data_IF_952763609599
#
_entry.id   IF_952763609599
#
_cell.length_a   1.000
_cell.length_b   1.000
_cell.length_c   1.000
_cell.angle_alpha   90.00
_cell.angle_beta   90.00
_cell.angle_gamma   90.00
#
_symmetry.space_group_name_H-M   'P 1'
#
loop_
_entity.id
_entity.type
_entity.pdbx_description
1 polymer ?
#
# COMPACT_ATOMS: atom_id res chain seq x y z
N UNK A 1 -12.40 2.45 15.16
CA UNK A 1 -11.49 2.74 14.16
C UNK A 1 -10.78 3.90 14.76
N UNK A 2 -9.89 4.41 14.79
CA UNK A 2 -9.26 5.34 14.40
C UNK A 2 -8.77 6.04 13.96
N UNK A 3 -8.29 7.87 13.88
CA UNK A 3 -7.97 8.23 12.42
C UNK A 3 -6.55 8.27 12.51
N UNK A 4 -6.24 7.56 10.95
CA UNK A 4 -4.74 7.06 10.24
C UNK A 4 -4.60 8.33 9.44
N UNK A 5 -3.49 7.20 8.72
CA UNK A 5 -2.71 8.17 7.97
C UNK A 5 -3.50 8.88 6.48
N UNK A 6 -3.51 9.82 6.20
CA UNK A 6 -3.83 10.63 5.06
C UNK A 6 -5.40 10.51 4.93
N UNK A 7 -5.89 10.44 6.23
CA UNK A 7 -7.48 10.38 6.07
C UNK A 7 -8.09 9.28 6.34
N UNK A 8 -7.85 8.14 6.43
CA UNK A 8 -8.27 6.74 6.84
C UNK A 8 -8.19 6.40 7.83
N UNK A 9 -9.61 6.14 8.11
CA UNK A 9 -10.17 5.17 9.21
C UNK A 9 -8.65 3.68 9.94
N UNK A 10 -8.75 3.64 10.80
CA UNK A 10 -7.41 2.48 11.06
C UNK A 10 -7.79 1.60 12.12
N UNK A 11 -7.27 0.58 11.62
CA UNK A 11 -7.47 -0.90 13.08
C UNK A 11 -6.49 -1.14 12.73
N UNK A 12 -5.55 -1.80 13.91
CA UNK A 12 -4.03 -2.75 13.82
C UNK A 12 -4.74 -3.67 14.47
N UNK A 13 -4.10 -5.15 13.91
CA UNK A 13 -4.06 -6.24 14.32
C UNK A 13 -2.91 -7.04 14.42
N UNK A 14 -2.90 -8.29 15.13
CA UNK A 14 -1.53 -9.04 14.95
C UNK A 14 -2.05 -10.73 14.38
N UNK A 15 -1.44 -10.56 13.71
CA UNK A 15 -1.72 -12.00 13.01
C UNK A 15 -0.93 -13.24 13.48
N UNK A 16 0.30 -13.47 13.99
CA UNK A 16 1.07 -14.42 14.97
C UNK A 16 2.06 -13.34 14.91
N UNK A 17 2.95 -14.18 15.72
CA UNK A 17 4.33 -13.55 16.53
C UNK A 17 5.02 -13.00 15.42
N UNK A 18 4.82 -11.60 16.31
CA UNK A 18 5.85 -10.75 15.48
C UNK A 18 5.13 -10.22 13.77
N UNK A 19 4.28 -10.86 13.65
CA UNK A 19 3.19 -10.10 12.40
C UNK A 19 2.03 -9.58 12.63
N UNK A 20 2.19 -8.18 12.14
CA UNK A 20 1.15 -7.32 12.55
C UNK A 20 0.32 -6.51 10.84
N UNK A 21 -0.79 -6.35 11.21
CA UNK A 21 -1.25 -6.26 9.83
C UNK A 21 -2.43 -4.86 10.56
N UNK A 22 -2.86 -4.52 9.31
CA UNK A 22 -3.72 -3.14 9.30
C UNK A 22 -5.74 -3.44 8.46
N UNK A 23 -6.56 -2.84 8.74
CA UNK A 23 -7.48 -2.75 8.21
C UNK A 23 -7.62 -1.28 7.96
N UNK A 24 -7.91 -0.71 6.92
CA UNK A 24 -8.06 1.04 6.48
C UNK A 24 -9.43 0.90 6.07
N UNK A 25 -10.12 2.12 5.97
CA UNK A 25 -11.43 1.90 5.61
C UNK A 25 -12.00 3.95 5.50
N UNK A 26 -12.01 4.04 4.12
CA UNK A 26 -12.28 5.64 3.53
C UNK A 26 -13.82 5.56 2.75
N UNK A 27 -14.59 6.34 2.47
CA UNK A 27 -15.91 6.20 1.78
C UNK A 27 -16.14 5.37 0.80
N UNK A 28 -16.14 4.20 1.95
CA UNK A 28 -16.94 2.67 1.62
C UNK A 28 -15.93 1.72 0.81
N UNK A 29 -14.32 2.09 0.62
CA UNK A 29 -13.22 1.58 0.36
C UNK A 29 -12.32 0.57 1.66
N UNK A 30 -12.62 -0.21 1.69
CA UNK A 30 -11.71 -1.16 2.78
C UNK A 30 -10.24 -2.17 1.86
N UNK A 31 -9.26 -1.35 2.96
CA UNK A 31 -8.08 -1.90 2.55
C UNK A 31 -7.22 -2.45 3.57
N UNK A 32 -6.44 -3.57 3.55
CA UNK A 32 -6.36 -4.54 4.64
C UNK A 32 -4.33 -5.26 4.11
N UNK A 33 -3.24 -4.93 4.99
CA UNK A 33 -2.32 -5.21 4.46
C UNK A 33 -1.49 -5.65 5.85
N UNK A 34 -0.18 -6.55 5.76
CA UNK A 34 0.83 -6.42 6.80
C UNK A 34 1.78 -4.81 6.66
N UNK A 35 1.62 -4.32 7.54
CA UNK A 35 2.44 -2.95 8.19
C UNK A 35 4.02 -3.47 8.07
N UNK A 36 4.58 -4.33 7.90
CA UNK A 36 6.13 -4.78 7.60
C UNK A 36 6.14 -4.44 6.68
N UNK A 37 7.16 -3.60 5.43
CA UNK A 37 7.60 -3.92 4.36
C UNK A 37 8.21 -4.58 3.56
N UNK A 38 7.82 -5.35 2.73
CA UNK A 38 8.60 -6.35 2.61
C UNK A 38 10.17 -6.14 2.10
N UNK A 39 10.11 -4.77 1.92
CA UNK A 39 11.72 -4.62 1.31
C UNK A 39 12.64 -4.90 2.84
N UNK A 40 11.81 -3.67 3.82
CA UNK A 40 12.96 -3.68 4.74
C UNK A 40 12.63 -3.87 5.66
N UNK A 41 11.22 -4.10 6.39
CA UNK A 41 9.99 -4.63 7.77
C UNK A 41 9.99 -3.00 7.96
N UNK A 42 10.03 -2.01 7.35
CA UNK A 42 9.63 -0.79 7.93
C UNK A 42 7.93 -0.50 8.41
N UNK A 43 7.52 0.05 9.34
CA UNK A 43 6.04 0.44 9.18
C UNK A 43 5.62 0.88 8.28
N UNK A 44 4.99 0.58 7.29
CA UNK A 44 4.15 1.51 6.15
C UNK A 44 3.10 2.13 6.71
N UNK A 45 2.59 2.13 8.06
CA UNK A 45 1.69 3.27 8.33
C UNK A 45 2.44 4.38 8.62
N UNK A 46 3.93 4.53 8.18
CA UNK A 46 4.79 5.28 8.77
C UNK A 46 4.63 6.57 7.72
N UNK A 47 4.72 5.71 6.23
CA UNK A 47 4.52 6.39 5.51
C UNK A 47 3.01 7.15 4.72
N UNK A 48 2.91 7.74 3.35
CA UNK A 48 2.20 8.19 2.73
C UNK A 48 0.84 7.15 2.12
N UNK A 49 -0.52 7.19 2.40
CA UNK A 49 -1.41 6.60 1.50
C UNK A 49 -2.26 7.32 0.36
N UNK A 50 -2.02 7.41 -0.93
CA UNK A 50 -2.11 8.02 -1.63
C UNK A 50 -2.93 7.77 -2.71
N UNK A 51 -4.37 8.75 -2.83
CA UNK A 51 -5.10 7.76 -4.71
C UNK A 51 -4.25 8.29 -5.53
N UNK A 52 -3.13 7.32 -6.71
CA UNK A 52 -3.24 7.36 -8.26
C UNK A 52 -3.77 7.29 -9.06
N UNK A 53 -4.90 7.32 -9.22
CA UNK A 53 -6.14 6.53 -9.78
C UNK A 53 -5.94 7.26 -11.11
N UNK A 54 -5.66 8.27 -11.40
CA UNK A 54 -5.04 9.51 -12.75
C UNK A 54 -3.79 9.13 -13.46
N UNK A 55 -3.35 7.81 -12.56
CA UNK A 55 -2.24 7.20 -13.57
C UNK A 55 -2.50 6.23 -13.52
N UNK A 56 -3.79 5.47 -13.15
CA UNK A 56 -3.96 4.44 -13.11
C UNK A 56 -3.47 2.78 -12.08
N UNK A 57 -3.07 3.43 -10.99
CA UNK A 57 -2.80 3.10 -9.84
C UNK A 57 -3.52 2.46 -8.81
N UNK A 58 -4.69 3.66 -8.92
CA UNK A 58 -5.42 3.40 -7.72
C UNK A 58 -4.58 3.75 -6.52
N UNK A 59 -5.66 3.55 -5.32
CA UNK A 59 -4.70 3.85 -3.82
C UNK A 59 -3.48 3.10 -3.71
N UNK A 60 -2.19 3.71 -3.91
CA UNK A 60 -1.02 2.94 -3.31
C UNK A 60 -0.32 3.24 -1.55
N UNK A 61 0.12 2.30 -1.21
CA UNK A 61 0.93 2.33 -0.05
C UNK A 61 2.64 2.84 -0.46
N UNK A 62 2.82 4.23 0.11
CA UNK A 62 4.62 4.04 0.01
C UNK A 62 5.27 4.29 1.14
N UNK A 63 6.49 3.14 1.21
CA UNK A 63 7.35 3.28 2.08
C UNK A 63 7.75 4.18 2.81
N UNK A 64 7.63 4.74 4.24
CA UNK A 64 8.56 5.93 4.28
C UNK A 64 9.85 6.14 4.24
N UNK A 65 11.14 4.98 4.20
CA UNK A 65 12.23 4.84 4.50
C UNK A 65 12.59 4.84 2.68
N UNK A 66 11.99 4.31 1.75
CA UNK A 66 13.01 3.98 0.43
C UNK A 66 11.67 4.26 -0.60
N UNK A 67 10.81 4.60 -0.27
CA UNK A 67 9.09 5.07 -0.94
C UNK A 67 9.49 4.18 -2.10
N UNK A 68 9.48 3.14 -1.48
CA UNK A 68 8.53 1.79 -2.36
C UNK A 68 7.00 1.94 -2.61
N UNK A 69 6.50 1.96 -3.60
CA UNK A 69 5.16 2.23 -3.67
C UNK A 69 4.48 0.73 -3.98
N UNK A 70 3.42 -0.16 -3.23
CA UNK A 70 2.83 -0.85 -3.18
C UNK A 70 1.16 -0.47 -3.70
N UNK A 71 0.29 -1.53 -3.85
CA UNK A 71 -0.48 -1.87 -3.85
C UNK A 71 -1.27 -2.50 -3.58
N UNK A 72 -2.17 -1.85 -2.06
CA UNK A 72 -2.56 -2.32 -0.89
C UNK A 72 -4.27 -3.04 -1.60
N UNK A 73 -4.54 -3.07 -2.65
CA UNK A 73 -5.53 -4.10 -2.68
C UNK A 73 -4.99 -5.73 -3.23
N UNK A 74 -3.88 -5.71 -4.36
CA UNK A 74 -3.41 -6.50 -4.52
C UNK A 74 -1.69 -7.34 -4.41
N UNK A 75 -1.15 -6.47 -3.76
CA UNK A 75 0.53 -6.47 -3.31
C UNK A 75 1.19 -6.11 -3.68
N UNK A 76 0.93 -5.72 -4.94
CA UNK A 76 1.61 -5.92 -6.10
C UNK A 76 2.90 -4.31 -5.96
N UNK A 77 4.32 -4.65 -5.70
CA UNK A 77 5.29 -3.84 -5.55
C UNK A 77 5.52 -3.06 -7.16
N UNK A 78 5.05 -1.89 -7.05
CA UNK A 78 4.74 -0.78 -8.16
C UNK A 78 6.39 -0.25 -8.82
N UNK A 79 7.13 -0.08 -7.49
CA UNK A 79 8.11 0.61 -8.10
C UNK A 79 9.33 -0.10 -8.84
N UNK A 80 9.31 -1.40 -8.36
CA UNK A 80 10.79 -2.22 -8.85
C UNK A 80 10.04 -3.28 -9.95
N UNK A 81 8.84 -3.21 -10.68
CA UNK A 81 7.93 -3.97 -11.71
C UNK A 81 8.92 -4.34 -12.88
N UNK A 82 9.80 -3.10 -13.28
CA UNK A 82 10.21 -3.14 -14.39
C UNK A 82 12.10 -2.97 -14.43
N UNK A 83 12.25 -2.62 -13.02
CA UNK A 83 14.12 -2.62 -12.88
C UNK A 83 14.19 -4.08 -12.78
N UNK A 84 15.77 -4.58 -12.98
CA UNK A 84 16.27 -5.92 -13.16
C UNK A 84 16.85 -5.41 -11.64
N UNK A 85 16.75 -6.53 -10.76
CA UNK A 85 17.25 -6.93 -9.14
C UNK A 85 18.15 -5.76 -8.49
N UNK A 86 16.92 -5.27 -7.38
CA UNK A 86 16.68 -6.14 -6.15
C UNK A 86 15.24 -6.40 -6.09
N UNK A 87 14.93 -7.77 -6.83
CA UNK A 87 12.92 -7.85 -6.54
C UNK A 87 12.85 -7.90 -5.30
N UNK A 88 11.66 -6.46 -4.87
CA UNK A 88 10.80 -6.51 -3.32
C UNK A 88 10.05 -7.47 -3.66
N UNK A 89 9.82 -8.22 -2.67
CA UNK A 89 8.46 -9.42 -2.53
C UNK A 89 7.47 -8.65 -2.52
N UNK A 90 5.77 -8.94 -3.23
CA UNK A 90 5.03 -8.49 -3.10
C UNK A 90 4.57 -8.38 -1.39
N UNK A 91 3.82 -7.42 -1.13
CA UNK A 91 3.10 -7.00 0.33
C UNK A 91 1.79 -7.73 0.40
N UNK A 92 1.59 -8.62 1.43
CA UNK A 92 0.63 -9.68 1.86
C UNK A 92 -0.57 -8.80 1.98
N UNK A 93 -1.24 -9.08 1.21
CA UNK A 93 -2.47 -7.95 1.78
C UNK A 93 -3.94 -9.16 1.92
N UNK A 94 -5.06 -8.43 2.74
CA UNK A 94 -6.05 -9.36 2.96
C UNK A 94 -7.60 -9.03 2.02
N UNK A 95 -8.17 -9.88 2.14
CA UNK A 95 -9.96 -9.90 1.95
C UNK A 95 -10.72 -9.33 3.31
N UNK A 96 -11.66 -7.51 3.30
CA UNK A 96 -12.03 -7.64 4.56
C UNK A 96 -13.24 -7.83 3.93
N UNK A 97 -14.07 -8.99 5.46
CA UNK A 97 -15.05 -8.71 5.26
C UNK A 97 -15.74 -8.09 6.74
N UNK A 98 -17.01 -7.26 6.72
CA UNK A 98 -17.83 -6.52 7.77
C UNK A 98 -18.91 -7.14 7.83
N UNK A 99 -19.30 -7.97 8.92
CA UNK A 99 -20.82 -8.46 9.41
C UNK A 99 -20.83 -8.01 10.79
N UNK A 100 -22.10 -7.63 11.13
CA UNK A 100 -22.98 -7.35 12.54
C UNK A 100 -21.55 -6.81 13.44
N UNK A 101 -20.97 -5.71 12.96
CA UNK A 101 -19.99 -5.20 13.53
C UNK A 101 -18.81 -5.48 13.70
N UNK A 102 -18.49 -6.66 13.28
CA UNK A 102 -17.01 -7.42 13.61
C UNK A 102 -16.24 -7.43 12.03
N UNK A 103 -15.30 -6.82 11.78
CA UNK A 103 -14.06 -6.65 11.11
C UNK A 103 -13.21 -8.29 10.65
N UNK A 104 -13.55 -8.57 9.97
CA UNK A 104 -13.18 -10.38 9.38
C UNK A 104 -11.63 -9.93 8.42
N UNK A 105 -10.40 -10.49 8.57
CA UNK A 105 -9.84 -10.26 7.12
C UNK A 105 -9.19 -12.37 6.75
N UNK A 106 -9.57 -12.27 5.77
CA UNK A 106 -8.96 -13.29 4.94
C UNK A 106 -7.70 -13.37 3.85
N UNK A 107 -5.95 -13.82 4.06
CA UNK A 107 -5.06 -13.51 3.30
C UNK A 107 -5.19 -13.76 1.71
N UNK A 108 -5.08 -12.86 1.23
CA UNK A 108 -4.94 -13.26 -0.33
C UNK A 108 -3.92 -13.58 -0.98
N UNK A 109 -3.91 -14.73 -1.94
CA UNK A 109 -2.78 -14.97 -2.22
C UNK A 109 -2.10 -13.93 -2.86
N UNK A 110 -1.00 -14.33 -2.73
CA UNK A 110 0.55 -13.32 -3.38
C UNK A 110 0.11 -13.09 -4.68
N UNK A 111 0.10 -11.79 -5.20
CA UNK A 111 -0.05 -11.79 -6.71
C UNK A 111 1.06 -12.04 -7.50
N UNK A 112 0.82 -12.34 -9.06
CA UNK A 112 1.93 -13.08 -9.94
C UNK A 112 2.71 -11.30 -9.99
N UNK A 113 3.75 -11.33 -10.23
CA UNK A 113 4.65 -10.76 -11.13
C UNK A 113 4.38 -9.73 -11.90
N UNK A 114 3.82 -8.67 -12.27
CA UNK A 114 3.39 -7.89 -13.31
C UNK A 114 4.51 -8.00 -14.60
N UNK A 115 4.20 -8.24 -15.54
CA UNK A 115 5.20 -8.26 -17.03
C UNK A 115 5.82 -6.70 -17.02
N UNK A 116 6.89 -6.78 -17.75
CA UNK A 116 7.15 -5.14 -18.24
C UNK A 116 6.74 -4.68 -19.18
N UNK A 117 5.73 -5.65 -19.97
CA UNK A 117 4.47 -4.70 -20.79
C UNK A 117 3.36 -4.69 -20.22
N UNK A 118 3.11 -4.87 -19.24
CA UNK A 118 1.85 -4.48 -18.26
C UNK A 118 2.38 -3.40 -17.08
N UNK A 119 3.48 -3.46 -17.09
CA UNK A 119 4.61 -2.35 -15.95
C UNK A 119 5.74 -2.27 -16.64
N UNK A 120 5.92 -0.77 -16.63
CA UNK A 120 7.26 -0.33 -17.45
C UNK A 120 7.99 0.57 -16.68
N UNK A 121 9.48 1.00 -16.45
CA UNK A 121 9.69 1.76 -15.53
C UNK A 121 9.30 2.79 -15.68
N UNK A 122 9.16 3.76 -16.88
CA UNK A 122 8.66 5.02 -16.82
C UNK A 122 7.65 5.53 -16.13
N UNK A 123 6.14 4.57 -16.25
CA UNK A 123 4.87 4.42 -15.36
C UNK A 123 5.66 4.30 -13.70
N UNK A 124 6.63 3.67 -13.56
CA UNK A 124 6.58 3.31 -12.50
C UNK A 124 7.61 4.64 -11.51
N UNK A 125 8.57 5.37 -12.43
CA UNK A 125 8.90 6.90 -12.06
C UNK A 125 8.01 7.73 -11.80
N UNK A 126 6.75 7.87 -12.35
CA UNK A 126 6.07 8.72 -12.85
C UNK A 126 5.18 8.39 -11.15
N UNK A 127 4.80 7.15 -10.78
CA UNK A 127 4.04 7.38 -9.77
C UNK A 127 4.63 7.61 -8.79
N UNK A 128 5.86 7.29 -8.58
CA UNK A 128 7.05 7.97 -7.62
C UNK A 128 6.67 9.50 -6.98
N UNK A 129 6.77 10.27 -8.44
CA UNK A 129 7.17 11.54 -8.85
C UNK A 129 5.59 12.31 -7.87
N UNK A 130 4.54 11.92 -8.71
CA UNK A 130 2.93 12.01 -8.53
C UNK A 130 3.00 11.43 -6.18
N UNK A 131 3.28 10.47 -5.76
CA UNK A 131 3.73 10.48 -4.98
C UNK A 131 3.89 11.28 -3.57
N UNK A 132 5.11 11.50 -4.05
CA UNK A 132 5.94 12.83 -3.44
C UNK A 132 5.40 14.54 -3.48
N UNK A 133 4.53 14.34 -4.72
CA UNK A 133 4.02 15.93 -5.07
C UNK A 133 2.99 16.03 -4.27
N UNK A 134 1.48 14.72 -3.87
CA UNK A 134 0.68 15.19 -3.29
C UNK A 134 1.17 15.20 -1.71
N UNK A 135 2.31 14.18 -0.86
CA UNK A 135 2.53 14.16 0.38
C UNK A 135 3.34 15.63 0.43
N UNK A 136 3.98 16.11 -0.48
CA UNK A 136 4.64 17.57 -0.51
C UNK A 136 3.10 18.52 -0.30
N UNK A 137 2.06 18.52 -1.20
CA UNK A 137 0.72 18.96 -1.23
C UNK A 137 0.57 19.35 -0.07
N UNK A 138 0.50 18.22 0.82
CA UNK A 138 -0.54 17.91 1.61
C UNK A 138 0.32 18.57 3.35
N UNK A 139 1.39 18.51 3.15
CA UNK A 139 2.70 19.80 4.25
C UNK A 139 2.97 20.47 4.22
N UNK A 140 2.42 21.07 2.90
CA UNK A 140 3.10 22.62 2.76
C UNK A 140 1.80 23.02 1.70
N UNK A 141 0.94 23.41 2.53
CA UNK A 141 -0.74 23.86 1.54
C UNK A 141 0.12 25.79 1.56
N UNK A 142 -0.13 25.95 0.51
CA UNK A 142 -0.83 27.55 0.01
C UNK A 142 -1.75 28.18 0.91
#
# INVERSE_FOLDING_TARGET
>A
MVEGPCGWDLLTFVLDEGRTACVLHRDGQWLSFDRSCPHAGIDLLGGDLEDLSELGAGVVVACPAHTYLFDPVVGTCLWDASRGLPETPPLQTYEVTESCGNIRVRPRPLPARPSRDEWDQARADQLQLAAVDKALERKFPD
#
